data_IF_489469007413
#
_entry.id   IF_489469007413
#
_cell.length_a   1.000
_cell.length_b   1.000
_cell.length_c   1.000
_cell.angle_alpha   90.00
_cell.angle_beta   90.00
_cell.angle_gamma   90.00
#
_symmetry.space_group_name_H-M   'P 1'
#
loop_
_entity.id
_entity.type
_entity.pdbx_description
1 polymer ?
#
# COMPACT_ATOMS: atom_id res chain seq x y z
N UNK A 1 7.64 -13.40 -2.79
CA UNK A 1 7.19 -12.01 -2.01
C UNK A 1 5.44 -11.98 -2.55
N UNK A 2 4.82 -11.46 -4.25
CA UNK A 2 3.76 -11.15 -4.36
C UNK A 2 3.64 -12.24 -5.11
N UNK A 3 3.85 -13.51 -4.93
CA UNK A 3 3.13 -14.99 -5.44
C UNK A 3 1.55 -14.54 -4.85
N UNK A 4 1.20 -14.33 -4.26
CA UNK A 4 -0.48 -14.38 -3.75
C UNK A 4 -1.13 -13.91 -4.94
N UNK A 5 -0.75 -12.95 -5.58
CA UNK A 5 -0.97 -12.28 -6.79
C UNK A 5 -1.32 -13.13 -8.08
N UNK A 6 -2.06 -13.47 -8.40
CA UNK A 6 -2.37 -14.30 -9.65
C UNK A 6 -2.04 -13.58 -10.80
N UNK A 7 -2.71 -12.65 -11.35
CA UNK A 7 -2.26 -11.87 -12.25
C UNK A 7 -1.23 -11.15 -12.64
N UNK A 8 -0.68 -11.45 -13.60
CA UNK A 8 0.92 -10.88 -14.08
C UNK A 8 0.40 -9.42 -13.54
N UNK A 9 -0.57 -8.64 -14.52
CA UNK A 9 -0.79 -7.19 -14.88
C UNK A 9 -1.24 -6.62 -12.96
N UNK A 10 -1.56 -7.13 -12.46
CA UNK A 10 -1.71 -6.42 -11.13
C UNK A 10 -0.34 -6.92 -10.07
N UNK A 11 0.32 -8.09 -10.23
CA UNK A 11 2.06 -8.11 -9.66
C UNK A 11 3.02 -7.29 -10.21
N UNK A 12 2.64 -7.09 -11.45
CA UNK A 12 3.61 -5.85 -12.00
C UNK A 12 3.36 -4.60 -11.31
N UNK A 13 1.89 -4.15 -11.21
CA UNK A 13 1.83 -2.87 -10.95
C UNK A 13 2.22 -2.92 -8.96
N UNK A 14 1.72 -3.74 -8.23
CA UNK A 14 2.19 -4.17 -6.99
C UNK A 14 3.73 -3.95 -6.60
N UNK A 15 4.32 -4.48 -7.35
CA UNK A 15 6.24 -4.10 -7.74
C UNK A 15 6.33 -2.94 -7.65
N UNK A 16 5.90 -2.17 -8.68
CA UNK A 16 6.48 -1.03 -9.42
C UNK A 16 5.75 0.05 -7.93
N UNK A 17 4.81 0.11 -7.76
CA UNK A 17 4.39 0.51 -6.26
C UNK A 17 5.62 0.59 -5.09
N UNK A 18 5.53 -0.96 -4.65
CA UNK A 18 6.41 -1.62 -3.34
C UNK A 18 7.80 -0.52 -3.86
N UNK A 19 8.45 -0.68 -5.51
CA UNK A 19 9.46 0.25 -5.28
C UNK A 19 9.58 1.32 -5.09
N UNK A 20 8.75 2.17 -5.62
CA UNK A 20 8.18 3.41 -5.63
C UNK A 20 7.93 4.06 -4.33
N UNK A 21 7.34 3.11 -3.51
CA UNK A 21 7.28 3.58 -1.93
C UNK A 21 8.51 3.72 -1.02
N UNK A 22 9.72 2.71 -1.41
CA UNK A 22 10.83 2.24 -0.72
C UNK A 22 11.93 2.87 -1.34
N UNK A 23 11.48 3.81 -2.35
CA UNK A 23 12.52 4.48 -3.18
C UNK A 23 12.34 6.04 -2.84
N UNK A 24 11.05 6.48 -1.97
CA UNK A 24 10.72 7.66 -1.89
C UNK A 24 11.10 8.50 -0.50
N UNK A 25 11.06 9.52 0.03
CA UNK A 25 11.87 10.25 1.04
C UNK A 25 11.47 9.72 1.94
N UNK A 26 9.93 9.33 2.71
CA UNK A 26 9.86 8.73 3.87
C UNK A 26 10.04 7.34 3.84
N UNK A 27 10.75 6.53 3.36
CA UNK A 27 11.29 5.33 3.49
C UNK A 27 11.91 4.98 4.91
N UNK A 28 12.55 5.82 5.63
CA UNK A 28 12.71 5.91 6.73
C UNK A 28 11.89 5.53 8.05
N UNK A 29 10.52 5.68 7.93
CA UNK A 29 9.25 6.06 8.61
C UNK A 29 8.59 4.97 8.09
N UNK A 30 9.11 4.02 7.04
CA UNK A 30 7.77 2.72 7.11
C UNK A 30 8.51 1.61 8.05
N UNK A 31 6.97 1.29 8.54
CA UNK A 31 7.07 0.03 9.49
C UNK A 31 6.81 -1.10 9.12
N UNK A 32 5.73 -0.75 8.05
CA UNK A 32 5.50 -2.30 7.81
C UNK A 32 4.07 -2.19 6.29
N UNK A 33 4.60 -2.57 5.18
CA UNK A 33 3.62 -2.56 3.90
C UNK A 33 2.26 -3.40 3.84
N UNK A 34 1.29 -3.61 3.57
CA UNK A 34 0.44 -4.48 3.77
C UNK A 34 -0.48 -4.70 2.48
N UNK A 35 -0.60 -5.74 1.92
CA UNK A 35 -1.43 -5.83 0.31
C UNK A 35 -2.65 -6.57 1.24
N UNK A 36 -3.73 -5.84 0.61
CA UNK A 36 -5.35 -6.77 1.49
C UNK A 36 -5.90 -6.19 -0.13
N UNK A 37 -7.34 -6.67 0.45
CA UNK A 37 -8.68 -6.49 -0.88
C UNK A 37 -8.18 -7.94 -1.98
N UNK A 38 -8.79 -7.75 -2.90
CA UNK A 38 -9.00 -9.26 -3.93
C UNK A 38 -7.87 -9.54 -4.03
N UNK A 39 -6.36 -8.79 -4.47
CA UNK A 39 -5.82 -9.22 -4.51
C UNK A 39 -4.68 -10.03 -3.67
N UNK A 40 -4.99 -9.48 -2.69
CA UNK A 40 -4.57 -10.37 -1.60
C UNK A 40 -4.94 -12.05 -1.74
N UNK A 41 -6.64 -11.81 -1.83
CA UNK A 41 -7.35 -12.88 -1.55
C UNK A 41 -7.55 -14.08 -2.74
N UNK A 42 -6.53 -13.96 -3.83
CA UNK A 42 -6.13 -14.19 -5.34
C UNK A 42 -7.88 -14.28 -5.78
N UNK A 43 -8.42 -13.52 -5.87
CA UNK A 43 -9.92 -13.31 -6.35
C UNK A 43 -9.73 -11.72 -7.19
N UNK A 44 -8.79 -11.48 -7.91
CA UNK A 44 -8.37 -10.12 -8.55
C UNK A 44 -9.03 -10.27 -10.28
N UNK A 45 -10.06 -9.50 -10.94
CA UNK A 45 -9.93 -9.48 -11.77
C UNK A 45 -9.17 -8.62 -12.90
N UNK A 46 -9.34 -7.90 -14.15
CA UNK A 46 -8.57 -7.46 -14.88
C UNK A 46 -8.60 -6.58 -14.79
N UNK A 47 -9.76 -5.86 -14.00
CA UNK A 47 -10.45 -4.87 -13.62
C UNK A 47 -9.89 -4.08 -12.43
N UNK A 48 -9.34 -5.21 -11.34
CA UNK A 48 -8.93 -5.01 -10.20
C UNK A 48 -8.08 -3.69 -9.75
N UNK A 49 -8.15 -2.76 -8.80
CA UNK A 49 -6.83 -2.35 -8.18
C UNK A 49 -6.16 -3.02 -7.36
N UNK A 50 -4.97 -2.77 -7.18
CA UNK A 50 -3.87 -3.15 -6.21
C UNK A 50 -4.04 -1.93 -4.86
N UNK A 51 -4.53 -2.83 -3.92
CA UNK A 51 -4.69 -2.25 -2.61
C UNK A 51 -3.64 -2.09 -1.49
N UNK A 52 -2.55 -1.27 -1.34
CA UNK A 52 -2.31 -1.25 -0.43
C UNK A 52 -2.03 -0.75 0.62
N UNK A 53 -1.83 -0.95 2.07
CA UNK A 53 -1.97 -0.03 3.34
C UNK A 53 -0.89 -0.13 3.90
N UNK A 54 -0.33 1.51 3.96
CA UNK A 54 0.90 1.97 4.49
C UNK A 54 1.17 2.18 6.15
N UNK A 55 1.79 1.65 6.95
CA UNK A 55 2.23 2.22 8.09
C UNK A 55 3.13 2.78 8.50
N UNK A 56 3.15 3.80 8.83
CA UNK A 56 4.50 5.00 9.16
C UNK A 56 4.27 4.80 10.58
N UNK A 57 6.08 4.58 11.11
CA UNK A 57 6.29 4.63 12.51
C UNK A 57 5.61 6.47 13.53
N UNK A 58 5.79 6.14 14.63
CA UNK A 58 5.48 7.06 15.25
C UNK A 58 6.22 8.83 15.11
N UNK A 59 7.55 8.50 14.67
CA UNK A 59 7.87 9.08 14.62
C UNK A 59 7.97 10.45 13.69
N UNK A 60 7.58 9.88 12.84
CA UNK A 60 6.62 10.63 11.33
C UNK A 60 6.16 11.44 12.01
N UNK A 61 5.15 11.67 12.87
CA UNK A 61 4.75 12.55 13.63
C UNK A 61 5.42 14.18 13.85
N UNK A 62 6.56 13.76 14.37
CA UNK A 62 7.85 15.28 14.32
C UNK A 62 8.41 15.62 13.13
N UNK A 63 7.63 15.01 12.22
CA UNK A 63 8.38 15.48 10.38
C UNK A 63 7.22 15.84 9.96
N UNK A 64 6.21 16.87 10.62
CA UNK A 64 5.22 17.36 9.19
C UNK A 64 5.76 18.33 7.78
N UNK A 65 6.97 18.32 7.77
CA UNK A 65 7.42 19.01 6.53
C UNK A 65 6.99 17.66 5.64
N UNK A 66 7.02 16.44 6.08
CA UNK A 66 7.28 15.76 4.73
C UNK A 66 6.16 15.53 4.24
N UNK A 67 4.69 15.62 5.25
CA UNK A 67 2.90 15.38 4.72
C UNK A 67 3.08 15.15 3.61
N UNK A 68 3.22 16.84 2.89
CA UNK A 68 3.10 16.75 1.38
C UNK A 68 3.71 15.66 0.33
N UNK A 69 4.50 15.20 1.12
CA UNK A 69 4.96 13.22 0.09
C UNK A 69 3.94 12.29 0.29
N UNK A 70 3.20 12.55 0.79
CA UNK A 70 2.37 11.78 1.38
C UNK A 70 1.10 11.67 0.31
N UNK A 71 0.77 12.84 -0.66
CA UNK A 71 0.05 13.25 -1.35
C UNK A 71 0.28 12.83 -2.89
N UNK A 72 1.63 12.95 -2.73
CA UNK A 72 2.58 12.75 -4.04
C UNK A 72 2.88 11.65 -4.27
N UNK A 73 2.74 10.57 -3.20
CA UNK A 73 3.27 9.15 -3.30
C UNK A 73 1.88 8.19 -3.74
N UNK A 74 0.83 8.91 -2.83
CA UNK A 74 0.19 8.32 -3.70
C UNK A 74 -1.02 8.13 -4.73
N UNK A 75 -0.42 9.41 -6.14
CA UNK A 75 -0.18 9.74 -7.15
C UNK A 75 1.35 8.47 -7.80
N UNK A 76 2.18 8.96 -7.25
CA UNK A 76 3.16 8.28 -8.08
C UNK A 76 3.46 6.99 -8.01
N UNK A 77 2.06 5.87 -6.86
CA UNK A 77 2.38 4.67 -6.82
C UNK A 77 1.57 3.58 -8.12
N UNK A 78 0.98 4.58 -8.92
CA UNK A 78 0.37 4.32 -9.79
C UNK A 78 1.62 4.67 -11.17
N UNK A 79 1.43 3.27 -12.01
CA UNK A 79 2.11 3.90 -13.54
C UNK A 79 1.08 4.75 -14.51
N UNK A 80 2.02 5.35 -14.96
CA UNK A 80 1.06 6.08 -16.21
C UNK A 80 0.99 5.52 -17.41
N UNK A 81 0.92 4.19 -17.46
CA UNK A 81 0.59 3.27 -18.40
C UNK A 81 -1.01 2.78 -18.43
N UNK A 82 -0.97 3.04 -19.67
CA UNK A 82 -3.20 2.76 -20.03
C UNK A 82 -3.36 1.72 -19.11
N UNK A 83 -2.82 0.44 -19.85
CA UNK A 83 -2.98 -0.52 -19.64
C UNK A 83 -2.34 -1.41 -18.24
N UNK A 84 -1.77 -0.65 -17.50
CA UNK A 84 -1.76 -1.18 -16.06
C UNK A 84 -2.44 -0.93 -15.37
N UNK A 85 -2.64 -1.89 -14.27
CA UNK A 85 -3.59 -1.67 -13.23
C UNK A 85 -3.17 -0.35 -12.20
N UNK A 86 -4.05 0.20 -11.41
CA UNK A 86 -4.03 0.96 -10.32
C UNK A 86 -3.77 0.71 -9.03
N UNK A 87 -2.77 1.58 -8.37
CA UNK A 87 -3.03 1.19 -7.25
C UNK A 87 -3.44 2.24 -6.10
N UNK A 88 -4.55 1.47 -5.13
CA UNK A 88 -4.94 2.59 -4.45
C UNK A 88 -4.12 2.12 -2.86
N UNK A 89 -3.35 3.31 -3.03
CA UNK A 89 -2.39 3.62 -1.44
C UNK A 89 -2.89 4.19 -0.09
N UNK A 90 -3.40 3.08 0.95
CA UNK A 90 -3.47 3.78 2.31
C UNK A 90 -3.14 3.90 3.31
N UNK A 91 -2.43 5.13 3.94
CA UNK A 91 -1.46 5.33 4.92
C UNK A 91 -1.70 5.56 6.33
N UNK A 92 -1.22 5.41 6.97
CA UNK A 92 -2.36 5.83 8.39
C UNK A 92 -0.08 5.92 9.05
N UNK A 93 -0.38 6.59 10.07
CA UNK A 93 0.54 7.15 11.11
C UNK A 93 0.46 6.00 12.68
N UNK A 94 1.58 5.62 13.06
CA UNK A 94 0.97 5.17 14.19
C UNK A 94 0.50 3.65 14.22
N UNK A 95 0.11 2.89 15.08
CA UNK A 95 -0.54 1.43 14.88
C UNK A 95 -1.65 1.84 15.55
N UNK A 96 -2.55 2.75 16.20
CA UNK A 96 -3.97 2.77 16.59
C UNK A 96 -5.22 2.29 15.63
N UNK A 97 -4.80 2.26 14.30
CA UNK A 97 -5.74 1.43 13.53
C UNK A 97 -6.16 0.28 13.52
N UNK A 98 -5.01 -0.55 14.57
CA UNK A 98 -5.07 -1.87 14.66
C UNK A 98 -6.47 -2.03 15.73
N UNK A 99 -7.05 -0.89 16.55
CA UNK A 99 -8.01 -1.10 17.34
C UNK A 99 -9.03 0.22 16.87
N UNK A 100 -9.05 0.12 15.92
CA UNK A 100 -10.03 1.17 14.89
C UNK A 100 -11.39 0.16 14.43
N UNK A 101 -12.63 0.44 14.57
CA UNK A 101 -13.55 -0.74 14.50
C UNK A 101 -14.38 -0.58 12.69
N UNK A 102 -13.50 0.56 12.19
CA UNK A 102 -14.15 1.16 10.53
C UNK A 102 -13.55 -0.16 9.56
N UNK A 103 -14.74 -0.48 8.90
CA UNK A 103 -14.52 -1.73 7.91
C UNK A 103 -13.14 -1.61 7.44
N UNK A 104 -12.85 -0.91 6.85
CA UNK A 104 -11.52 -1.15 5.94
C UNK A 104 -10.36 -1.36 6.75
N UNK A 105 -10.33 -0.48 7.97
CA UNK A 105 -9.32 -1.42 8.61
C UNK A 105 -9.30 -2.91 9.46
N UNK A 106 -10.99 -2.98 9.62
CA UNK A 106 -11.05 -4.57 9.72
C UNK A 106 -10.64 -5.55 8.75
N UNK A 107 -10.90 -5.27 7.85
CA UNK A 107 -10.72 -5.52 6.54
C UNK A 107 -8.92 -5.91 6.08
N UNK A 108 -7.84 -4.96 6.54
CA UNK A 108 -6.55 -4.67 6.70
C UNK A 108 -5.70 -5.92 7.43
N UNK A 109 -6.56 -5.94 8.51
CA UNK A 109 -6.50 -7.14 9.82
C UNK A 109 -6.82 -8.54 9.36
N UNK A 110 -8.02 -8.88 8.98
CA UNK A 110 -8.37 -9.79 8.57
C UNK A 110 -7.48 -10.50 7.44
N UNK A 111 -7.14 -9.65 6.50
CA UNK A 111 -6.63 -9.85 5.26
C UNK A 111 -5.67 -9.57 4.36
N UNK A 112 -5.16 -8.49 4.97
CA UNK A 112 -3.85 -7.82 5.05
C UNK A 112 -2.61 -9.24 5.15
N UNK A 113 -1.63 -9.40 3.83
CA UNK A 113 -0.72 -9.72 3.76
C UNK A 113 0.69 -9.07 4.12
N UNK A 114 1.20 -8.94 4.64
CA UNK A 114 2.74 -8.30 4.43
C UNK A 114 3.76 -8.93 3.75
N UNK A 115 4.27 -7.17 2.77
CA UNK A 115 4.79 -7.60 1.55
C UNK A 115 6.14 -6.95 2.07
N UNK A 116 6.09 -6.19 3.12
CA UNK A 116 7.48 -5.35 3.23
C UNK A 116 7.40 -5.31 4.92
N UNK A 117 8.48 -5.15 5.77
CA UNK A 117 9.42 -5.67 5.34
C UNK A 117 9.95 -7.39 4.72
#
# INVERSE_FOLDING_TARGET
MLTCIRSKRQRDAAEYALRTIQSSCIRPYIKIIYLYGSCARGGEKYSSDVDLFLELSESFRSRPELKKYLYLLKSEVSSEELDDAETDLKIVVGDDWKRNKMLYYTNVRKEGIQIWP
#
